data_IF_411663184112
#
_entry.id   IF_411663184112
#
_cell.length_a   1.000
_cell.length_b   1.000
_cell.length_c   1.000
_cell.angle_alpha   90.00
_cell.angle_beta   90.00
_cell.angle_gamma   90.00
#
_symmetry.space_group_name_H-M   'P 1'
#
loop_
_entity.id
_entity.type
_entity.pdbx_description
1 polymer ?
#
# COMPACT_ATOMS: atom_id res chain seq x y z
N UNK A 1 26.59 24.20 16.11
CA UNK A 1 25.21 23.23 16.45
C UNK A 1 25.53 21.94 16.14
N UNK A 2 25.24 20.91 16.62
CA UNK A 2 25.41 19.50 16.21
C UNK A 2 25.36 18.97 14.55
N UNK A 3 24.41 19.65 14.22
CA UNK A 3 24.83 19.73 12.62
C UNK A 3 25.70 20.13 12.30
N UNK A 4 26.19 21.60 12.75
CA UNK A 4 28.22 21.74 11.81
C UNK A 4 28.73 20.95 11.98
N UNK A 5 28.90 20.15 13.34
CA UNK A 5 29.76 19.23 13.89
C UNK A 5 29.58 18.06 12.12
N UNK A 6 28.51 17.60 12.75
CA UNK A 6 28.13 16.72 11.45
C UNK A 6 28.81 17.02 10.03
N UNK A 7 28.21 18.48 9.42
CA UNK A 7 28.88 18.43 7.75
C UNK A 7 30.35 18.55 8.59
N UNK A 8 30.93 19.05 9.22
CA UNK A 8 32.61 19.27 8.88
C UNK A 8 33.14 18.12 8.69
N UNK A 9 32.61 16.88 9.92
CA UNK A 9 33.28 15.54 9.62
C UNK A 9 32.76 14.74 8.34
N UNK A 10 31.82 15.10 7.80
CA UNK A 10 31.20 14.69 6.54
C UNK A 10 32.27 15.15 5.32
N UNK A 11 32.47 16.02 5.17
CA UNK A 11 33.38 16.65 4.31
C UNK A 11 34.73 16.77 4.35
N UNK A 12 35.56 15.56 5.61
CA UNK A 12 36.53 15.41 5.86
C UNK A 12 36.75 13.57 5.34
N UNK A 13 35.62 12.88 5.79
CA UNK A 13 34.99 11.80 5.26
C UNK A 13 35.43 11.89 3.97
N UNK A 14 34.28 12.91 3.16
CA UNK A 14 33.96 12.67 1.68
C UNK A 14 35.52 13.05 0.75
N UNK A 15 36.20 13.70 1.62
CA UNK A 15 37.77 14.37 0.73
C UNK A 15 38.53 12.90 1.06
N UNK A 16 38.83 12.41 1.94
CA UNK A 16 39.46 10.84 2.18
C UNK A 16 39.01 9.78 1.79
N UNK A 17 37.44 9.55 1.16
CA UNK A 17 36.86 8.76 0.18
C UNK A 17 37.05 9.18 -1.31
N UNK A 18 37.05 10.15 -1.79
CA UNK A 18 37.66 10.42 -2.55
C UNK A 18 38.83 10.59 -2.96
N UNK A 19 40.03 9.96 -2.08
CA UNK A 19 41.70 9.75 -1.93
C UNK A 19 41.86 7.79 -2.72
N UNK A 20 41.08 7.84 -2.23
CA UNK A 20 40.63 6.04 -2.22
C UNK A 20 40.08 5.47 -3.18
N UNK A 21 39.07 5.92 -3.95
CA UNK A 21 38.35 5.81 -4.85
C UNK A 21 37.63 7.09 -5.41
N UNK A 22 38.56 7.53 -6.80
CA UNK A 22 38.52 8.75 -7.82
C UNK A 22 37.30 9.43 -8.06
N UNK A 23 36.35 10.17 -7.73
CA UNK A 23 35.29 11.45 -8.16
C UNK A 23 34.79 10.43 -10.05
N UNK A 24 36.19 10.23 -10.48
CA UNK A 24 35.78 9.75 -12.03
C UNK A 24 35.68 8.72 -11.97
N UNK A 25 36.06 7.72 -11.20
CA UNK A 25 35.92 5.93 -11.14
C UNK A 25 34.50 5.76 -10.85
N UNK A 26 33.84 6.40 -9.70
CA UNK A 26 32.40 6.60 -8.96
C UNK A 26 31.85 6.66 -10.10
N UNK A 27 31.83 8.12 -10.68
CA UNK A 27 30.68 8.53 -11.67
C UNK A 27 30.73 7.82 -13.08
N UNK A 28 32.34 6.99 -13.01
CA UNK A 28 31.75 6.13 -14.30
C UNK A 28 30.98 4.76 -14.15
N UNK A 29 31.41 4.13 -12.86
CA UNK A 29 30.88 3.10 -12.39
C UNK A 29 29.08 3.30 -12.34
N UNK A 30 28.68 4.64 -11.31
CA UNK A 30 27.28 5.28 -11.41
C UNK A 30 26.25 5.12 -12.68
N UNK A 31 27.12 5.77 -13.71
CA UNK A 31 26.47 5.80 -15.09
C UNK A 31 26.54 5.08 -16.17
N UNK A 32 27.42 3.36 -15.82
CA UNK A 32 27.04 2.42 -16.02
C UNK A 32 26.12 1.38 -16.06
N UNK A 33 25.27 1.92 -15.11
CA UNK A 33 24.56 1.24 -14.20
C UNK A 33 22.72 1.83 -15.07
N UNK A 34 21.83 1.32 -15.15
CA UNK A 34 20.41 1.72 -15.64
C UNK A 34 20.15 2.75 -14.79
N UNK A 35 19.65 3.46 -15.89
CA UNK A 35 19.03 4.78 -15.16
C UNK A 35 17.28 5.00 -15.16
N UNK A 36 16.90 4.41 -16.23
CA UNK A 36 15.22 4.13 -15.90
C UNK A 36 15.35 3.03 -15.10
N UNK A 37 14.95 3.42 -14.31
CA UNK A 37 14.46 2.74 -12.73
C UNK A 37 13.03 2.49 -12.38
N UNK A 38 12.14 3.26 -13.11
CA UNK A 38 11.20 3.67 -12.74
C UNK A 38 10.62 4.33 -10.92
N UNK A 39 11.75 5.14 -10.60
CA UNK A 39 11.38 5.22 -9.60
C UNK A 39 11.15 4.40 -8.71
N UNK A 40 11.84 3.39 -7.90
CA UNK A 40 10.87 2.51 -6.95
C UNK A 40 10.50 2.76 -6.25
N UNK A 41 12.09 3.39 -5.14
CA UNK A 41 10.56 4.43 -3.48
C UNK A 41 9.65 5.14 -4.13
N UNK A 42 9.70 6.10 -4.99
CA UNK A 42 8.79 6.89 -5.20
C UNK A 42 7.29 6.00 -5.46
N UNK A 43 7.53 5.21 -6.20
CA UNK A 43 6.52 4.48 -6.77
C UNK A 43 5.76 3.60 -5.10
N UNK A 44 7.03 2.71 -4.84
CA UNK A 44 6.21 2.12 -3.43
C UNK A 44 5.45 3.44 -2.10
N UNK A 45 6.03 4.28 -2.48
CA UNK A 45 4.91 5.81 -1.13
C UNK A 45 4.13 6.34 -1.94
N UNK A 46 3.52 5.73 -3.10
CA UNK A 46 2.32 6.28 -3.83
C UNK A 46 0.96 5.64 -3.68
N UNK A 47 1.55 4.22 -3.53
CA UNK A 47 0.18 3.14 -3.19
C UNK A 47 -0.77 3.71 -2.22
N UNK A 48 -2.02 3.47 -2.22
CA UNK A 48 -3.00 3.82 -1.46
C UNK A 48 -3.33 3.80 0.02
N UNK A 49 -2.83 2.78 0.53
CA UNK A 49 -2.49 2.69 1.87
C UNK A 49 -2.06 3.65 2.62
N UNK A 50 -1.42 3.60 3.95
CA UNK A 50 -0.69 4.37 4.65
C UNK A 50 0.78 3.34 4.81
N UNK A 51 2.23 4.13 4.90
CA UNK A 51 3.18 3.45 4.09
C UNK A 51 4.42 4.00 5.20
N UNK A 52 4.70 3.11 5.58
CA UNK A 52 6.02 3.47 6.34
C UNK A 52 7.62 3.02 5.66
N UNK A 53 8.60 4.16 6.14
CA UNK A 53 9.25 3.50 5.62
C UNK A 53 10.66 3.50 6.77
N UNK A 54 11.09 2.20 7.21
CA UNK A 54 11.46 1.26 8.20
C UNK A 54 13.37 1.52 8.34
N UNK A 55 13.41 2.84 9.44
CA UNK A 55 14.91 2.70 9.41
C UNK A 55 15.58 1.58 10.22
N UNK A 56 16.93 1.25 9.61
CA UNK A 56 17.81 0.65 10.20
C UNK A 56 19.09 1.29 11.23
N UNK A 57 19.09 2.07 12.40
CA UNK A 57 19.48 2.58 13.10
C UNK A 57 20.40 2.45 14.02
N UNK A 58 21.48 2.21 14.21
CA UNK A 58 22.31 1.81 15.42
C UNK A 58 22.37 2.72 16.34
N UNK A 59 22.53 4.26 16.67
CA UNK A 59 22.93 5.14 17.18
C UNK A 59 22.33 6.30 16.57
N UNK A 60 21.77 7.44 17.53
CA UNK A 60 21.83 8.90 17.02
C UNK A 60 22.47 9.55 18.33
N UNK A 61 22.51 10.69 17.82
CA UNK A 61 23.04 11.70 18.25
C UNK A 61 22.36 12.21 19.88
N UNK A 62 20.90 11.87 19.75
CA UNK A 62 20.56 12.49 20.61
C UNK A 62 20.01 11.33 21.83
N UNK A 63 19.99 10.37 21.17
CA UNK A 63 19.57 8.77 22.27
C UNK A 63 21.35 8.06 22.42
N UNK A 64 22.24 8.48 21.87
CA UNK A 64 23.56 7.65 22.15
C UNK A 64 23.01 6.11 21.13
N UNK A 65 23.50 4.67 21.50
CA UNK A 65 23.57 3.78 21.17
C UNK A 65 22.04 2.93 21.38
N UNK A 66 20.95 2.84 20.29
CA UNK A 66 19.62 2.61 20.26
C UNK A 66 19.78 0.88 20.76
N UNK A 67 20.86 0.60 19.44
CA UNK A 67 20.85 -1.19 19.26
C UNK A 67 22.30 -1.65 19.80
N UNK A 68 22.54 -2.13 21.14
CA UNK A 68 24.11 -2.56 21.16
C UNK A 68 24.45 -3.94 20.08
N UNK A 69 23.73 -5.38 20.07
CA UNK A 69 23.45 -6.34 19.34
C UNK A 69 22.30 -5.11 18.14
N UNK A 70 23.61 -5.40 16.80
CA UNK A 70 22.77 -4.88 15.92
C UNK A 70 22.76 -5.54 14.36
N UNK A 71 22.38 -6.85 14.64
CA UNK A 71 22.24 -7.43 13.09
C UNK A 71 21.30 -6.80 12.05
N UNK A 72 21.68 -5.82 11.23
CA UNK A 72 21.28 -5.01 10.56
C UNK A 72 20.66 -5.75 9.53
N UNK A 73 21.08 -6.75 8.93
CA UNK A 73 20.66 -7.63 7.46
C UNK A 73 19.39 -8.38 7.99
N UNK A 74 19.12 -8.68 9.07
CA UNK A 74 17.99 -9.75 9.78
C UNK A 74 17.01 -8.81 10.29
N UNK A 75 17.18 -7.52 10.33
CA UNK A 75 16.01 -6.59 10.83
C UNK A 75 15.83 -6.01 9.43
N UNK A 76 16.27 -5.39 8.53
CA UNK A 76 15.53 -5.74 7.12
C UNK A 76 15.24 -6.28 6.64
N UNK A 77 15.30 -7.58 6.66
CA UNK A 77 14.39 -8.41 5.99
C UNK A 77 13.25 -8.69 7.04
N UNK A 78 13.30 -8.70 8.34
CA UNK A 78 12.02 -8.04 9.38
C UNK A 78 10.99 -7.21 8.98
N UNK A 79 11.42 -6.02 8.13
CA UNK A 79 11.23 -5.03 8.20
C UNK A 79 10.34 -4.94 6.70
N UNK A 80 11.27 -6.01 5.27
CA UNK A 80 10.16 -6.46 4.42
C UNK A 80 9.04 -7.02 4.70
N UNK A 81 9.03 -8.29 5.52
CA UNK A 81 8.09 -9.21 6.07
C UNK A 81 7.38 -8.62 6.66
N UNK A 82 6.92 -7.33 7.49
CA UNK A 82 6.25 -6.82 7.77
C UNK A 82 5.79 -6.08 7.24
N UNK A 83 5.84 -5.80 6.00
CA UNK A 83 5.15 -5.17 4.88
C UNK A 83 5.52 -3.35 4.89
N UNK A 84 6.85 -3.35 5.35
CA UNK A 84 7.55 -2.03 4.97
C UNK A 84 7.47 -1.66 3.33
N UNK A 85 7.13 -0.29 3.37
CA UNK A 85 7.28 0.01 1.99
C UNK A 85 8.37 0.65 1.34
N UNK A 86 9.48 0.77 2.36
CA UNK A 86 10.89 1.38 2.22
C UNK A 86 11.82 0.94 3.53
N UNK A 87 12.74 0.74 2.58
CA UNK A 87 14.13 0.44 4.01
C UNK A 87 14.85 1.73 4.00
N UNK A 88 14.94 2.93 5.07
CA UNK A 88 16.03 3.73 4.79
C UNK A 88 17.26 3.00 6.21
N UNK A 89 18.70 3.45 5.29
CA UNK A 89 19.70 3.02 5.80
C UNK A 89 20.65 4.18 6.02
N UNK A 90 20.85 3.93 7.95
CA UNK A 90 21.98 5.29 8.14
C UNK A 90 23.59 4.51 7.42
N UNK A 91 24.04 5.59 6.96
CA UNK A 91 25.42 5.04 6.51
C UNK A 91 26.73 6.45 7.02
N UNK A 92 26.05 7.44 7.98
CA UNK A 92 27.15 8.12 8.89
C UNK A 92 27.84 7.46 9.60
N UNK A 93 29.17 7.04 9.88
CA UNK A 93 29.77 6.41 10.40
C UNK A 93 29.95 7.22 11.96
N UNK A 94 30.09 8.26 11.90
CA UNK A 94 30.57 9.32 12.88
C UNK A 94 29.55 9.49 14.43
N UNK A 95 28.30 10.01 14.04
CA UNK A 95 27.51 9.68 14.85
C UNK A 95 26.50 8.74 14.97
N UNK A 96 26.20 8.10 13.73
CA UNK A 96 25.05 7.49 13.77
C UNK A 96 25.45 6.21 14.22
N UNK A 97 26.90 5.92 13.56
CA UNK A 97 27.38 4.58 13.90
C UNK A 97 26.98 3.83 12.42
N UNK A 98 26.39 4.37 10.98
CA UNK A 98 26.21 3.88 9.80
C UNK A 98 27.31 3.24 9.20
N UNK A 99 26.96 2.69 8.10
CA UNK A 99 28.30 2.18 7.40
C UNK A 99 27.81 1.70 5.86
N UNK A 100 28.56 1.95 4.64
CA UNK A 100 27.88 1.90 3.56
C UNK A 100 27.65 0.41 3.22
N UNK A 101 28.49 -0.72 4.23
CA UNK A 101 28.30 -1.94 3.85
C UNK A 101 26.94 -2.04 4.59
N UNK A 102 26.05 -1.51 5.28
CA UNK A 102 24.70 -1.95 5.48
C UNK A 102 24.11 -1.57 4.36
N UNK A 103 24.35 -0.74 3.73
CA UNK A 103 23.14 -0.20 2.68
C UNK A 103 23.29 -1.21 1.69
N UNK A 104 24.91 -1.52 0.95
CA UNK A 104 24.97 -2.76 0.35
C UNK A 104 24.48 -3.89 0.24
N UNK A 105 24.20 -4.43 1.48
CA UNK A 105 23.96 -5.72 1.97
C UNK A 105 22.52 -5.59 1.66
N UNK A 106 22.25 -4.77 2.25
CA UNK A 106 20.63 -4.54 1.99
C UNK A 106 20.38 -4.39 1.11
N UNK A 107 20.44 -3.48 0.00
CA UNK A 107 19.85 -3.32 -1.28
C UNK A 107 19.86 -4.19 -2.11
N UNK A 108 21.74 -5.05 -1.70
CA UNK A 108 21.46 -6.56 -2.45
C UNK A 108 20.47 -8.02 -2.43
N UNK A 109 19.92 -7.50 -0.90
CA UNK A 109 18.93 -8.67 -0.41
C UNK A 109 17.38 -8.74 -0.55
N UNK A 110 16.63 -7.50 -0.19
CA UNK A 110 15.55 -7.23 -0.32
C UNK A 110 14.97 -6.85 -1.16
N UNK A 111 13.89 -6.74 -1.73
CA UNK A 111 12.85 -6.19 -2.89
C UNK A 111 12.50 -4.80 -3.16
N UNK A 112 12.22 -4.86 -1.63
CA UNK A 112 11.82 -3.04 -1.20
C UNK A 112 12.73 -2.27 -1.45
N UNK A 113 12.40 -1.16 -2.22
CA UNK A 113 13.52 0.22 -2.14
C UNK A 113 14.19 0.48 -0.82
N UNK A 114 15.32 1.18 -0.78
CA UNK A 114 16.13 1.50 -0.13
C UNK A 114 16.82 3.00 -0.07
N UNK A 115 16.44 3.70 0.96
CA UNK A 115 16.93 5.03 0.94
C UNK A 115 18.49 5.13 1.93
N UNK A 116 19.25 5.80 1.07
CA UNK A 116 20.60 6.14 1.69
C UNK A 116 20.12 6.85 2.62
N UNK A 117 20.51 7.11 3.85
CA UNK A 117 19.98 8.33 5.15
C UNK A 117 21.60 8.57 5.37
N UNK A 118 22.45 10.12 5.03
CA UNK A 118 23.29 10.18 5.16
C UNK A 118 23.44 11.55 4.65
N UNK A 119 24.11 12.92 5.09
CA UNK A 119 24.59 14.07 4.99
C UNK A 119 25.18 14.40 3.53
N UNK A 120 24.13 14.45 2.62
CA UNK A 120 24.77 14.91 1.46
C UNK A 120 25.14 16.35 0.95
N UNK A 121 26.34 16.81 0.84
CA UNK A 121 26.76 17.99 0.51
C UNK A 121 27.36 17.63 -0.47
N UNK A 122 27.94 16.36 -1.45
CA UNK A 122 28.79 16.32 -2.67
C UNK A 122 28.20 15.47 -3.44
N UNK A 123 28.05 16.20 -5.15
CA UNK A 123 27.67 14.98 -6.11
C UNK A 123 28.05 13.81 -5.83
N UNK A 124 29.57 13.37 -5.24
CA UNK A 124 30.10 12.29 -5.25
C UNK A 124 29.32 11.06 -4.81
N UNK A 125 29.15 11.81 -3.25
CA UNK A 125 27.79 11.46 -2.43
C UNK A 125 26.46 10.26 -3.43
N UNK A 126 26.51 10.97 -4.35
CA UNK A 126 25.05 10.69 -5.10
C UNK A 126 25.58 9.84 -6.05
N UNK A 127 26.59 9.70 -6.99
CA UNK A 127 27.00 8.92 -7.19
C UNK A 127 27.37 7.28 -6.99
N UNK A 128 28.02 7.50 -5.76
CA UNK A 128 28.11 6.29 -4.74
C UNK A 128 27.03 6.18 -4.48
N UNK A 129 25.76 6.53 -3.89
CA UNK A 129 24.46 5.79 -3.67
C UNK A 129 24.32 4.97 -4.45
N UNK A 130 24.03 5.67 -5.99
CA UNK A 130 24.14 4.21 -6.97
C UNK A 130 24.54 3.26 -7.12
N UNK A 131 26.02 3.77 -7.06
CA UNK A 131 27.07 2.26 -7.11
C UNK A 131 26.72 1.36 -5.84
N UNK A 132 25.79 1.88 -4.56
CA UNK A 132 25.33 1.33 -3.48
C UNK A 132 24.55 0.40 -3.49
N UNK A 133 23.95 0.42 -4.77
CA UNK A 133 22.64 -0.05 -4.73
C UNK A 133 21.04 0.82 -4.03
N UNK A 134 21.07 2.42 -3.77
CA UNK A 134 20.09 2.84 -3.16
C UNK A 134 19.24 3.37 -4.09
N UNK A 135 17.79 3.39 -3.92
CA UNK A 135 17.24 3.50 -5.00
C UNK A 135 16.77 4.99 -4.03
N UNK A 136 16.97 5.62 -3.69
CA UNK A 136 16.83 6.91 -2.98
C UNK A 136 17.61 7.43 -2.13
N UNK A 137 17.86 8.98 -2.04
CA UNK A 137 18.81 9.94 -1.39
C UNK A 137 17.92 10.56 -0.55
N UNK A 138 18.95 11.02 0.46
CA UNK A 138 18.24 12.15 1.50
C UNK A 138 19.18 13.70 1.11
N UNK A 139 18.39 14.80 0.72
CA UNK A 139 18.88 16.38 0.45
C UNK A 139 18.19 16.34 1.64
N UNK A 140 18.91 17.41 2.84
CA UNK A 140 18.43 17.97 4.02
C UNK A 140 18.79 20.00 3.56
N UNK A 141 17.45 20.11 3.83
CA UNK A 141 17.06 21.78 3.68
C UNK A 141 18.08 22.67 4.12
N UNK A 142 18.32 22.45 5.89
CA UNK A 142 19.30 23.24 6.68
C UNK A 142 20.62 23.00 6.00
N UNK A 143 21.14 22.00 5.27
CA UNK A 143 22.74 21.46 4.77
C UNK A 143 22.70 22.15 3.48
N UNK A 144 22.17 22.58 2.84
CA UNK A 144 21.79 22.69 1.08
C UNK A 144 21.32 24.34 0.64
N UNK A 145 21.46 24.79 -0.27
CA UNK A 145 20.48 25.83 -0.62
C UNK A 145 20.06 25.62 -1.89
N UNK A 146 18.45 26.69 -2.41
CA UNK A 146 18.04 25.90 -3.25
C UNK A 146 18.59 25.82 -4.40
N UNK A 147 19.49 26.64 -4.95
CA UNK A 147 20.42 26.28 -6.34
C UNK A 147 21.01 24.79 -6.21
N UNK A 148 21.61 24.30 -4.86
CA UNK A 148 22.35 23.49 -4.59
C UNK A 148 21.13 21.72 -5.08
N UNK A 149 20.10 21.97 -3.83
CA UNK A 149 19.00 20.89 -3.76
C UNK A 149 18.77 20.71 -5.19
N UNK A 150 17.88 22.14 -6.13
CA UNK A 150 17.48 21.27 -7.35
C UNK A 150 18.95 20.70 -7.96
N UNK A 151 19.95 21.50 -8.33
CA UNK A 151 21.42 20.41 -9.11
C UNK A 151 21.36 18.85 -8.12
N UNK A 152 21.19 18.23 -6.69
CA UNK A 152 21.85 17.31 -6.55
C UNK A 152 20.85 16.48 -6.82
N UNK A 153 19.40 17.17 -6.38
CA UNK A 153 17.54 16.61 -7.25
C UNK A 153 18.00 16.28 -8.61
N UNK A 154 18.15 16.94 -9.62
CA UNK A 154 18.45 16.57 -10.81
C UNK A 154 19.42 15.85 -11.21
N UNK A 155 20.31 15.64 -10.41
CA UNK A 155 21.47 14.96 -10.80
C UNK A 155 20.98 13.08 -10.18
N UNK A 156 19.92 13.45 -8.88
CA UNK A 156 19.74 11.80 -8.65
C UNK A 156 18.58 11.24 -9.31
N UNK A 157 17.73 12.54 -10.13
CA UNK A 157 16.73 11.89 -11.20
C UNK A 157 17.50 11.56 -12.53
N UNK A 158 18.81 12.21 -12.69
CA UNK A 158 19.38 11.38 -14.12
C UNK A 158 19.73 10.19 -13.37
N UNK A 159 20.23 9.77 -12.22
CA UNK A 159 20.53 8.53 -12.28
C UNK A 159 19.64 7.52 -11.95
N UNK A 160 18.46 8.08 -11.86
CA UNK A 160 17.00 6.85 -11.74
C UNK A 160 17.13 6.99 -10.35
N UNK A 161 17.34 7.35 -9.22
CA UNK A 161 17.57 7.33 -7.84
C UNK A 161 16.20 8.99 -7.50
N UNK A 162 15.63 8.40 -6.57
CA UNK A 162 15.02 9.27 -5.60
C UNK A 162 15.25 10.21 -4.86
N UNK A 163 14.72 11.61 -4.35
CA UNK A 163 14.92 12.16 -3.60
C UNK A 163 14.10 12.43 -2.46
N UNK A 164 14.57 12.34 -1.71
CA UNK A 164 13.39 13.10 0.26
C UNK A 164 14.09 14.25 0.64
N UNK A 165 13.11 15.24 0.36
CA UNK A 165 13.97 16.68 0.66
C UNK A 165 13.79 16.69 2.04
N UNK A 166 14.51 16.85 3.22
CA UNK A 166 13.89 16.70 4.59
C UNK A 166 13.79 18.78 4.35
N UNK A 167 13.07 18.57 5.62
CA UNK A 167 12.77 19.83 6.03
C UNK A 167 11.95 19.78 7.59
N UNK A 168 12.60 21.47 8.35
CA UNK A 168 12.16 21.43 9.40
C UNK A 168 11.00 22.13 9.74
N UNK A 169 11.03 23.58 8.84
CA UNK A 169 10.04 24.40 9.57
C UNK A 169 9.51 25.24 8.04
N UNK A 170 9.04 26.15 8.15
CA UNK A 170 8.09 26.69 7.21
C UNK A 170 8.91 26.75 6.00
N UNK A 171 10.38 27.83 6.29
CA UNK A 171 11.30 28.60 4.82
C UNK A 171 11.55 27.07 4.54
N UNK A 172 12.23 26.01 5.23
CA UNK A 172 12.44 24.99 4.64
C UNK A 172 11.75 24.37 3.42
N UNK A 173 10.72 24.03 3.80
CA UNK A 173 9.03 24.16 3.00
C UNK A 173 9.56 24.74 1.90
N UNK A 174 9.45 25.54 1.68
CA UNK A 174 9.31 26.61 0.67
C UNK A 174 10.55 26.30 -0.21
N UNK A 175 11.74 25.79 0.43
CA UNK A 175 12.93 25.60 -0.30
C UNK A 175 13.05 24.51 -1.18
N UNK A 176 12.13 22.93 -0.51
CA UNK A 176 12.31 21.58 -0.59
C UNK A 176 10.74 22.32 -2.06
N UNK A 177 9.90 22.87 -1.54
CA UNK A 177 9.09 23.35 -3.32
C UNK A 177 9.73 23.93 -4.39
N UNK A 178 10.38 24.54 -4.06
CA UNK A 178 11.34 25.68 -4.96
C UNK A 178 12.52 25.09 -5.51
N UNK A 179 12.88 23.87 -5.49
CA UNK A 179 13.59 22.65 -6.04
C UNK A 179 13.18 21.70 -6.59
N UNK A 180 12.16 21.93 -6.90
CA UNK A 180 10.81 21.11 -7.63
C UNK A 180 10.86 19.57 -6.70
N UNK A 181 10.96 19.60 -5.73
CA UNK A 181 10.79 18.23 -4.90
C UNK A 181 9.75 17.86 -5.33
N UNK A 182 9.30 16.08 -5.44
CA UNK A 182 8.35 14.66 -5.54
C UNK A 182 8.06 14.66 -4.29
N UNK A 183 8.93 14.11 -3.43
CA UNK A 183 8.69 13.87 -2.00
C UNK A 183 9.27 14.55 -0.78
N UNK A 184 9.02 15.07 0.25
CA UNK A 184 9.41 16.39 1.28
C UNK A 184 8.58 15.67 2.55
N UNK A 185 10.04 15.37 3.17
CA UNK A 185 9.73 15.06 4.47
C UNK A 185 10.26 15.77 5.61
N UNK A 186 9.37 16.17 6.44
CA UNK A 186 9.41 17.19 7.51
C UNK A 186 9.51 16.43 9.13
N UNK A 187 10.76 16.56 9.56
CA UNK A 187 11.19 15.99 10.54
C UNK A 187 10.73 16.90 11.80
N UNK A 188 9.93 16.28 12.32
CA UNK A 188 9.10 16.43 13.87
C UNK A 188 10.58 16.82 15.03
N UNK A 189 11.64 16.01 14.70
CA UNK A 189 12.58 16.79 15.24
C UNK A 189 13.24 17.57 15.85
N UNK A 190 13.54 19.02 16.62
CA UNK A 190 13.78 19.94 16.14
C UNK A 190 15.35 19.12 16.53
N UNK A 191 16.10 19.98 15.61
CA UNK A 191 18.11 19.90 15.76
C UNK A 191 18.83 20.51 16.57
N UNK A 192 18.04 21.85 16.85
CA UNK A 192 18.85 22.38 17.99
C UNK A 192 18.73 21.32 19.22
N UNK A 193 18.06 21.41 19.78
CA UNK A 193 17.45 21.27 21.33
C UNK A 193 16.89 19.59 21.52
N UNK A 194 16.46 19.18 20.20
CA UNK A 194 16.18 17.49 20.12
C UNK A 194 14.68 17.08 20.42
N UNK A 195 13.77 18.52 21.12
CA UNK A 195 12.77 18.33 20.85
C UNK A 195 11.78 17.63 20.29
N UNK A 196 10.77 16.96 20.25
CA UNK A 196 10.09 16.50 18.74
C UNK A 196 8.63 16.95 19.06
N UNK A 197 7.57 17.41 18.34
CA UNK A 197 6.73 17.72 18.51
C UNK A 197 5.84 17.40 16.54
N UNK A 198 4.84 16.19 17.09
CA UNK A 198 4.66 15.46 15.69
C UNK A 198 3.23 16.57 14.77
N UNK A 199 2.82 17.85 15.69
CA UNK A 199 1.82 18.22 15.09
C UNK A 199 2.87 19.64 13.93
N UNK A 200 4.06 19.38 14.33
CA UNK A 200 5.00 19.87 13.11
C UNK A 200 4.35 19.70 11.68
N UNK A 201 4.58 18.50 11.50
CA UNK A 201 4.12 17.70 10.09
C UNK A 201 2.56 18.12 9.90
N UNK A 202 1.66 17.63 10.67
CA UNK A 202 0.48 18.83 10.94
C UNK A 202 0.27 20.19 10.44
N UNK A 203 0.86 21.05 11.00
CA UNK A 203 0.52 22.26 10.38
C UNK A 203 1.67 22.21 9.06
N UNK A 204 2.30 21.88 8.48
CA UNK A 204 3.46 22.12 7.63
C UNK A 204 3.30 21.54 6.00
N UNK A 205 2.12 20.32 6.46
CA UNK A 205 1.48 19.78 5.44
C UNK A 205 0.70 20.55 4.30
N UNK A 206 -0.40 21.86 4.97
CA UNK A 206 -1.45 22.75 4.33
C UNK A 206 -0.19 23.68 3.50
N UNK A 207 1.31 23.69 3.29
CA UNK A 207 1.74 24.58 2.38
C UNK A 207 2.50 23.05 1.38
N UNK A 208 2.11 22.56 1.14
CA UNK A 208 2.41 21.19 0.32
C UNK A 208 1.54 21.22 -0.73
N UNK A 209 1.37 20.46 -2.11
CA UNK A 209 0.22 20.63 -2.91
C UNK A 209 0.13 18.78 -2.59
N UNK A 210 -0.87 18.55 -3.47
CA UNK A 210 -1.17 17.10 -3.13
C UNK A 210 -0.72 15.82 -3.73
N UNK A 211 -0.10 16.33 -5.03
CA UNK A 211 0.60 15.88 -5.73
C UNK A 211 2.02 15.42 -5.35
N UNK A 212 2.57 16.07 -3.85
CA UNK A 212 3.88 15.79 -3.68
C UNK A 212 3.52 14.54 -2.85
N UNK A 213 4.36 13.54 -2.84
CA UNK A 213 4.38 12.93 -1.04
C UNK A 213 4.94 13.22 0.17
N UNK A 214 3.98 13.35 0.90
CA UNK A 214 4.33 14.22 2.22
C UNK A 214 4.98 12.93 3.15
N UNK A 215 6.03 13.00 3.92
CA UNK A 215 6.24 11.90 4.83
C UNK A 215 6.58 12.65 6.13
N UNK A 216 5.78 12.44 7.47
CA UNK A 216 6.01 12.73 9.00
C UNK A 216 7.67 11.71 9.21
N UNK A 217 8.52 12.32 9.53
CA UNK A 217 9.62 11.86 10.27
C UNK A 217 9.79 12.33 11.63
N UNK A 218 10.13 11.33 12.86
CA UNK A 218 10.43 11.27 13.86
C UNK A 218 9.42 11.44 14.93
N UNK A 219 9.30 10.86 16.39
CA UNK A 219 8.31 11.21 16.82
C UNK A 219 6.77 10.38 17.11
N UNK A 220 6.99 9.56 16.02
CA UNK A 220 5.71 8.56 15.94
C UNK A 220 5.78 7.06 16.64
N UNK A 221 5.12 6.94 17.85
CA UNK A 221 5.11 5.92 18.54
C UNK A 221 3.87 4.91 18.76
N UNK A 222 2.23 5.64 18.50
CA UNK A 222 0.94 5.07 18.86
C UNK A 222 0.29 4.76 17.29
N UNK A 223 -0.50 3.95 17.24
CA UNK A 223 -1.35 4.13 16.00
C UNK A 223 -1.97 5.69 16.32
N UNK A 224 -2.35 5.83 17.74
CA UNK A 224 -3.07 7.29 17.79
C UNK A 224 -2.60 8.67 16.11
N UNK A 225 -0.96 8.14 17.02
CA UNK A 225 -0.24 9.05 15.84
C UNK A 225 -0.29 9.29 14.96
N UNK A 226 -0.47 7.86 14.28
CA UNK A 226 -0.21 7.69 12.98
C UNK A 226 -1.68 7.73 12.23
N UNK A 227 -2.95 7.54 12.98
CA UNK A 227 -4.44 8.56 13.03
C UNK A 227 -3.97 9.51 12.57
N UNK A 228 -3.74 10.67 13.52
CA UNK A 228 -3.67 12.21 13.60
C UNK A 228 -2.56 12.58 12.31
N UNK A 229 -1.83 11.53 11.98
CA UNK A 229 -1.47 11.93 10.46
C UNK A 229 -1.76 11.34 9.13
N UNK A 230 -3.23 10.53 9.20
CA UNK A 230 -4.13 10.00 8.55
C UNK A 230 -5.11 11.49 7.89
N UNK A 231 -5.78 11.30 9.01
CA UNK A 231 -6.31 12.65 9.21
C UNK A 231 -6.13 14.29 8.82
N UNK A 232 -5.12 14.38 8.51
CA UNK A 232 -4.48 15.25 8.32
C UNK A 232 -3.64 15.17 6.51
N UNK A 233 -3.94 14.12 5.82
CA UNK A 233 -4.12 14.03 4.34
C UNK A 233 -2.49 13.67 4.41
N UNK A 234 -1.25 13.07 5.52
CA UNK A 234 -0.16 12.43 5.43
C UNK A 234 -0.31 11.11 5.47
N UNK A 235 0.25 10.41 4.22
CA UNK A 235 0.14 9.32 4.16
C UNK A 235 1.56 8.32 4.45
N UNK A 236 2.75 8.96 4.69
CA UNK A 236 3.94 8.34 5.23
C UNK A 236 4.92 8.80 6.52
N UNK A 237 5.32 7.59 7.27
CA UNK A 237 5.82 7.83 7.80
C UNK A 237 7.55 6.95 7.73
N UNK A 238 8.52 8.03 8.82
CA UNK A 238 9.60 7.44 8.47
C UNK A 238 10.03 7.52 9.80
N UNK A 239 9.56 6.28 10.15
CA UNK A 239 10.40 5.72 11.52
C UNK A 239 11.55 4.80 12.23
N UNK A 240 12.12 4.86 12.96
CA UNK A 240 13.41 4.37 13.51
C UNK A 240 13.55 3.76 14.77
N UNK A 241 13.82 4.68 15.34
CA UNK A 241 14.03 4.28 16.98
C UNK A 241 12.55 3.64 17.78
N UNK A 242 11.01 3.15 17.52
CA UNK A 242 9.98 2.77 17.68
C UNK A 242 10.58 1.79 17.22
N UNK A 243 10.48 1.26 15.94
CA UNK A 243 11.10 -0.10 15.31
C UNK A 243 12.44 -0.66 16.20
N UNK A 244 13.22 -0.01 15.81
CA UNK A 244 14.77 -0.39 16.62
C UNK A 244 14.63 -1.10 18.27
N UNK A 245 13.91 0.19 18.58
CA UNK A 245 12.97 -0.78 20.01
C UNK A 245 12.69 -2.08 20.43
N UNK A 246 11.61 -2.50 19.57
CA UNK A 246 10.78 -3.37 19.48
C UNK A 246 11.34 -4.41 19.27
N UNK A 247 10.79 -6.01 20.37
CA UNK A 247 11.55 -7.05 19.91
C UNK A 247 11.21 -8.17 18.80
N UNK A 248 9.64 -7.07 18.29
CA UNK A 248 9.28 -8.10 17.03
C UNK A 248 8.76 -6.98 16.69
N UNK A 249 9.21 -6.97 15.16
CA UNK A 249 8.96 -6.00 14.26
C UNK A 249 7.67 -5.40 13.08
N UNK A 250 7.58 -7.43 12.57
CA UNK A 250 6.04 -7.89 12.57
C UNK A 250 5.12 -6.63 13.42
N UNK A 251 4.89 -7.11 14.56
CA UNK A 251 4.05 -7.14 15.57
C UNK A 251 3.58 -5.97 16.08
N UNK A 252 4.92 -4.93 15.92
CA UNK A 252 5.01 -3.56 15.82
C UNK A 252 4.54 -2.74 14.55
N UNK A 253 4.59 -3.21 13.30
CA UNK A 253 4.17 -2.56 12.37
C UNK A 253 3.21 -2.49 12.07
N UNK A 254 2.35 -3.93 12.39
CA UNK A 254 1.04 -4.20 12.64
C UNK A 254 0.44 -3.47 13.73
N UNK A 255 0.95 -3.48 14.92
CA UNK A 255 0.15 -2.04 16.11
C UNK A 255 -0.22 -0.64 15.51
N UNK A 256 1.11 -0.21 14.72
CA UNK A 256 1.19 0.45 14.26
C UNK A 256 0.25 1.48 12.64
N UNK A 257 0.15 0.15 12.22
CA UNK A 257 -1.40 0.46 11.79
C UNK A 257 -2.44 0.19 11.74
N UNK A 258 -2.58 0.20 13.65
CA UNK A 258 -3.77 0.16 13.91
C UNK A 258 -4.75 -1.15 13.75
N UNK A 259 -5.68 -1.47 14.25
CA UNK A 259 -6.71 -2.31 13.86
C UNK A 259 -6.78 -2.23 12.32
N UNK A 260 -6.84 -2.64 11.81
CA UNK A 260 -6.68 -2.79 10.26
C UNK A 260 -8.44 -2.12 10.03
N UNK A 261 -8.18 -1.18 9.30
CA UNK A 261 -9.46 -0.92 9.41
C UNK A 261 -9.60 -0.77 7.89
N UNK A 262 -10.13 -2.47 7.44
CA UNK A 262 -10.52 -2.91 6.13
C UNK A 262 -11.97 -2.25 6.37
N UNK A 263 -11.82 -1.15 5.52
CA UNK A 263 -13.02 -0.82 4.80
C UNK A 263 -13.57 -1.94 4.30
N UNK A 264 -14.58 -2.85 4.88
CA UNK A 264 -14.86 -3.72 4.31
C UNK A 264 -15.04 -3.84 2.86
N UNK A 265 -14.97 -4.23 2.02
CA UNK A 265 -15.30 -4.57 0.62
C UNK A 265 -16.19 -5.08 0.11
N UNK A 266 -17.18 -4.59 -0.12
CA UNK A 266 -18.92 -5.06 -0.06
C UNK A 266 -18.59 -5.04 -1.18
N UNK A 267 -19.93 -6.26 -1.55
CA UNK A 267 -20.52 -6.64 -2.89
C UNK A 267 -21.97 -6.37 -2.69
N UNK A 268 -22.48 -6.63 -3.75
CA UNK A 268 -24.00 -6.42 -4.24
C UNK A 268 -24.06 -7.37 -4.96
N UNK A 269 -24.78 -8.60 -4.70
CA UNK A 269 -25.08 -9.74 -5.58
C UNK A 269 -26.46 -9.72 -5.95
N UNK A 270 -26.62 -10.07 -7.25
CA UNK A 270 -27.96 -10.21 -7.61
C UNK A 270 -28.59 -9.45 -8.62
N UNK A 271 -28.00 -8.15 -8.83
CA UNK A 271 -28.75 -7.29 -9.91
C UNK A 271 -29.06 -7.79 -11.03
N UNK A 272 -30.08 -7.70 -11.24
CA UNK A 272 -30.56 -8.43 -12.45
C UNK A 272 -31.25 -7.39 -13.95
N UNK A 273 -31.33 -5.74 -12.81
CA UNK A 273 -32.38 -4.78 -13.66
C UNK A 273 -31.20 -3.96 -13.88
N UNK A 274 -31.95 -3.16 -14.99
CA UNK A 274 -31.10 -2.20 -15.62
C UNK A 274 -30.93 -0.53 -14.53
N UNK A 275 -32.57 -0.76 -14.01
CA UNK A 275 -32.93 0.41 -13.39
C UNK A 275 -32.55 0.46 -11.71
N UNK A 276 -31.86 -0.52 -11.28
CA UNK A 276 -31.23 -0.51 -9.84
C UNK A 276 -29.82 -0.18 -10.66
N UNK A 277 -29.24 0.21 -11.90
CA UNK A 277 -27.98 0.65 -11.94
C UNK A 277 -27.58 2.15 -11.29
N UNK A 278 -28.42 2.81 -11.37
CA UNK A 278 -28.04 4.35 -11.12
C UNK A 278 -28.31 4.09 -9.54
N UNK A 279 -28.76 3.55 -8.60
CA UNK A 279 -28.47 3.18 -7.25
C UNK A 279 -27.27 2.14 -6.38
N UNK A 280 -26.93 1.73 -7.83
CA UNK A 280 -25.47 0.84 -7.71
C UNK A 280 -24.25 1.67 -7.66
N UNK A 281 -24.31 2.53 -8.92
CA UNK A 281 -23.26 3.77 -9.02
C UNK A 281 -23.28 4.85 -7.94
N UNK A 282 -24.63 5.00 -6.80
CA UNK A 282 -24.95 5.69 -6.07
C UNK A 282 -24.01 5.68 -4.68
N UNK A 283 -24.01 4.07 -4.47
CA UNK A 283 -23.73 3.66 -3.15
C UNK A 283 -22.30 3.12 -3.28
N UNK A 284 -21.54 3.08 -4.56
CA UNK A 284 -20.31 2.82 -4.94
C UNK A 284 -20.28 1.53 -4.14
N UNK A 285 -20.29 0.60 -4.20
CA UNK A 285 -19.64 -0.85 -3.59
C UNK A 285 -18.18 -1.63 -4.28
N UNK A 286 -17.81 -2.29 -3.92
CA UNK A 286 -16.76 -2.77 -4.26
C UNK A 286 -16.80 -3.08 -5.56
N UNK A 287 -17.54 -4.15 -4.89
CA UNK A 287 -18.35 -5.24 -6.97
C UNK A 287 -19.73 -5.52 -6.44
N UNK A 288 -20.10 -5.76 -8.08
CA UNK A 288 -21.64 -5.99 -8.40
C UNK A 288 -21.87 -7.30 -9.16
N UNK A 289 -22.78 -7.60 -8.37
CA UNK A 289 -22.85 -9.46 -8.53
C UNK A 289 -23.81 -9.59 -9.74
N UNK A 290 -23.55 -10.70 -10.67
CA UNK A 290 -24.38 -10.83 -11.45
C UNK A 290 -24.37 -12.49 -11.70
N UNK A 291 -25.39 -13.04 -11.30
CA UNK A 291 -25.67 -14.26 -10.86
C UNK A 291 -26.48 -15.58 -12.30
N UNK A 292 -25.26 -16.09 -13.07
CA UNK A 292 -25.92 -17.00 -14.01
C UNK A 292 -26.31 -18.43 -13.79
N UNK A 293 -26.52 -18.77 -12.58
CA UNK A 293 -26.90 -20.20 -11.63
C UNK A 293 -28.52 -19.79 -11.25
N UNK A 294 -29.47 -20.83 -11.82
CA UNK A 294 -30.36 -21.00 -11.88
C UNK A 294 -31.21 -20.95 -10.21
N UNK A 295 -31.48 -19.20 -10.10
CA UNK A 295 -32.11 -18.45 -9.47
C UNK A 295 -33.32 -17.55 -9.81
N UNK A 296 -33.82 -17.36 -8.81
CA UNK A 296 -34.95 -15.71 -8.91
C UNK A 296 -34.02 -14.46 -9.99
N UNK A 297 -32.50 -14.56 -9.28
CA UNK A 297 -31.95 -13.88 -9.81
C UNK A 297 -31.16 -13.55 -11.20
N UNK A 298 -30.94 -15.15 -11.13
CA UNK A 298 -30.66 -15.40 -12.66
C UNK A 298 -30.61 -14.11 -14.07
N UNK A 299 -29.29 -14.05 -14.58
CA UNK A 299 -29.45 -13.12 -15.47
C UNK A 299 -28.87 -13.69 -17.22
N UNK A 300 -29.30 -13.71 -18.59
CA UNK A 300 -28.76 -14.28 -19.45
C UNK A 300 -27.28 -13.26 -20.13
N UNK A 301 -26.44 -14.14 -20.89
CA UNK A 301 -25.16 -13.53 -21.06
C UNK A 301 -25.38 -12.12 -21.87
N UNK A 302 -26.54 -11.81 -22.58
CA UNK A 302 -27.21 -10.36 -22.90
C UNK A 302 -27.46 -9.66 -21.84
N UNK A 303 -28.20 -9.87 -20.73
CA UNK A 303 -28.80 -9.34 -20.05
C UNK A 303 -27.45 -8.52 -18.96
N UNK A 304 -26.41 -9.36 -18.75
CA UNK A 304 -25.16 -9.42 -18.10
C UNK A 304 -24.48 -8.18 -19.17
N UNK A 305 -24.02 -8.56 -20.32
CA UNK A 305 -23.81 -7.48 -21.10
C UNK A 305 -24.37 -5.55 -20.97
N UNK A 306 -25.79 -6.02 -20.95
CA UNK A 306 -26.15 -4.70 -20.65
C UNK A 306 -26.23 -4.16 -19.77
N UNK A 307 -26.27 -4.60 -18.59
CA UNK A 307 -25.96 -4.22 -16.90
C UNK A 307 -24.47 -4.21 -16.34
N UNK A 308 -23.52 -4.69 -17.09
CA UNK A 308 -21.84 -3.58 -17.39
C UNK A 308 -22.04 -2.47 -18.09
N UNK A 309 -22.19 -2.85 -19.21
CA UNK A 309 -22.60 -1.87 -19.95
C UNK A 309 -23.09 -0.47 -20.02
N UNK A 310 -24.17 -1.03 -19.13
CA UNK A 310 -24.82 0.53 -18.17
C UNK A 310 -23.72 0.91 -17.00
N UNK A 311 -23.19 -0.54 -16.28
CA UNK A 311 -22.54 0.48 -15.24
C UNK A 311 -21.62 1.45 -15.44
N UNK A 312 -20.61 1.06 -16.46
CA UNK A 312 -19.49 1.64 -16.90
C UNK A 312 -19.86 2.98 -17.68
N UNK A 313 -20.94 3.17 -17.73
CA UNK A 313 -21.24 4.25 -18.71
C UNK A 313 -21.97 5.41 -17.27
N UNK A 314 -22.36 4.52 -16.64
CA UNK A 314 -22.79 5.91 -15.75
C UNK A 314 -22.05 6.02 -14.88
N UNK A 315 -20.80 4.90 -14.28
CA UNK A 315 -19.77 5.11 -13.33
C UNK A 315 -19.48 6.64 -14.20
N UNK A 316 -18.77 6.45 -15.07
CA UNK A 316 -17.82 6.77 -16.04
C UNK A 316 -18.53 8.10 -15.82
N UNK A 317 -20.11 8.80 -16.27
CA UNK A 317 -20.54 10.28 -16.35
C UNK A 317 -20.61 10.63 -15.07
N UNK A 318 -20.91 10.26 -13.72
CA UNK A 318 -20.95 10.11 -12.60
C UNK A 318 -19.18 11.15 -11.78
N UNK A 319 -18.13 9.90 -12.21
CA UNK A 319 -16.98 10.09 -11.73
C UNK A 319 -15.81 10.82 -12.34
N UNK A 320 -15.99 10.78 -13.58
CA UNK A 320 -14.80 10.69 -14.30
C UNK A 320 -15.42 12.41 -15.30
N UNK A 321 -15.35 13.20 -15.10
CA UNK A 321 -15.05 14.59 -15.19
C UNK A 321 -13.71 14.80 -16.07
N UNK A 322 -13.13 13.59 -16.99
CA UNK A 322 -12.33 14.11 -18.30
C UNK A 322 -10.87 13.65 -17.50
N UNK A 323 -10.76 13.42 -16.35
CA UNK A 323 -9.45 12.93 -15.58
C UNK A 323 -8.84 11.51 -16.13
N UNK A 324 -7.82 11.13 -16.42
CA UNK A 324 -7.52 9.79 -17.21
C UNK A 324 -7.16 9.05 -15.67
N UNK A 325 -8.35 7.93 -15.28
CA UNK A 325 -8.60 7.44 -13.70
C UNK A 325 -7.47 5.83 -13.59
N UNK A 326 -7.18 5.74 -12.17
CA UNK A 326 -6.37 4.42 -11.91
C UNK A 326 -7.96 3.59 -12.25
N UNK A 327 -7.73 2.42 -12.71
CA UNK A 327 -8.78 0.98 -13.12
C UNK A 327 -9.37 0.38 -11.53
N UNK A 328 -8.93 0.78 -10.45
CA UNK A 328 -8.68 0.18 -9.43
C UNK A 328 -9.94 1.16 -8.46
N UNK A 329 -10.62 2.45 -9.04
CA UNK A 329 -11.75 2.90 -8.59
C UNK A 329 -12.72 2.14 -8.99
N UNK A 330 -12.67 1.98 -9.77
CA UNK A 330 -14.48 0.96 -10.67
C UNK A 330 -14.56 0.33 -10.09
N UNK A 331 -16.53 0.08 -9.97
CA UNK A 331 -16.94 -1.46 -9.64
C UNK A 331 -16.57 -2.15 -10.01
N UNK A 332 -16.32 -3.54 -10.02
CA UNK A 332 -15.87 -4.73 -10.31
C UNK A 332 -17.00 -5.29 -10.79
N UNK A 333 -17.00 -6.17 -11.61
CA UNK A 333 -18.09 -6.94 -12.09
C UNK A 333 -17.81 -8.65 -11.65
N UNK A 334 -18.78 -9.01 -10.24
CA UNK A 334 -18.77 -10.70 -10.47
C UNK A 334 -19.73 -11.38 -11.32
N UNK A 335 -19.14 -12.41 -12.10
CA UNK A 335 -20.07 -13.53 -12.06
C UNK A 335 -20.32 -14.82 -11.19
N UNK A 336 -21.15 -15.15 -10.82
CA UNK A 336 -21.39 -16.07 -10.01
C UNK A 336 -22.41 -17.34 -10.29
N UNK A 337 -21.46 -18.39 -10.25
CA UNK A 337 -21.30 -19.94 -10.88
C UNK A 337 -21.85 -20.81 -10.06
N UNK A 338 -22.67 -21.95 -10.50
CA UNK A 338 -22.85 -23.04 -9.80
C UNK A 338 -22.02 -24.18 -10.58
N UNK A 339 -21.30 -25.21 -10.55
CA UNK A 339 -21.27 -26.26 -11.30
C UNK A 339 -21.29 -26.37 -12.99
N UNK A 340 -20.49 -25.25 -13.28
CA UNK A 340 -20.95 -24.21 -14.72
C UNK A 340 -20.04 -25.51 -15.37
N UNK A 341 -19.82 -25.96 -16.84
CA UNK A 341 -18.37 -26.40 -17.53
C UNK A 341 -17.81 -25.22 -18.00
N UNK A 342 -16.31 -25.96 -17.68
CA UNK A 342 -15.14 -24.71 -18.34
C UNK A 342 -15.14 -24.27 -19.25
N UNK A 343 -15.50 -24.77 -20.38
CA UNK A 343 -15.54 -23.98 -21.86
C UNK A 343 -16.78 -22.98 -21.94
N UNK A 344 -17.69 -23.24 -21.26
CA UNK A 344 -18.93 -22.59 -21.05
C UNK A 344 -19.15 -20.95 -20.06
N UNK A 345 -18.07 -21.36 -18.93
CA UNK A 345 -18.02 -20.06 -17.76
C UNK A 345 -16.86 -19.60 -18.68
N UNK A 346 -15.75 -20.22 -19.54
CA UNK A 346 -14.55 -18.65 -19.85
C UNK A 346 -15.67 -17.90 -20.91
N UNK A 347 -16.34 -18.53 -21.82
CA UNK A 347 -16.81 -17.79 -23.02
C UNK A 347 -18.10 -16.84 -22.48
N UNK A 348 -18.46 -16.99 -21.17
CA UNK A 348 -19.15 -16.22 -20.56
C UNK A 348 -19.21 -14.82 -19.90
N UNK A 349 -17.68 -15.28 -19.20
CA UNK A 349 -16.69 -14.21 -18.85
C UNK A 349 -16.18 -13.30 -19.42
N UNK A 350 -15.74 -13.91 -20.80
CA UNK A 350 -15.22 -12.97 -21.68
C UNK A 350 -16.21 -12.50 -22.38
N UNK A 351 -17.50 -12.92 -22.87
CA UNK A 351 -18.66 -11.75 -23.68
C UNK A 351 -19.06 -11.24 -22.85
N UNK A 352 -19.26 -11.48 -21.53
CA UNK A 352 -19.86 -10.59 -20.28
C UNK A 352 -19.08 -9.51 -19.91
N UNK A 353 -17.81 -9.19 -20.22
CA UNK A 353 -16.44 -8.62 -19.74
C UNK A 353 -16.42 -8.20 -18.22
N UNK A 354 -16.64 -9.73 -17.37
CA UNK A 354 -16.48 -9.79 -16.06
C UNK A 354 -14.94 -9.96 -15.85
N UNK A 355 -14.74 -9.12 -14.61
CA UNK A 355 -13.34 -8.84 -13.44
C UNK A 355 -13.17 -10.23 -12.99
N UNK A 356 -14.56 -10.90 -12.47
CA UNK A 356 -14.02 -11.69 -11.01
C UNK A 356 -15.46 -12.77 -12.05
N UNK A 357 -14.81 -13.94 -11.70
CA UNK A 357 -15.57 -15.28 -11.30
C UNK A 357 -15.57 -15.86 -10.15
N UNK A 358 -16.99 -16.10 -9.39
CA UNK A 358 -16.94 -16.75 -8.53
C UNK A 358 -17.67 -17.85 -8.78
N UNK A 359 -17.06 -19.17 -7.94
CA UNK A 359 -17.18 -20.33 -8.47
C UNK A 359 -18.23 -21.01 -7.04
N UNK A 360 -19.21 -21.36 -6.87
CA UNK A 360 -20.02 -21.30 -5.70
C UNK A 360 -20.93 -22.74 -5.90
N UNK A 361 -20.54 -23.57 -6.23
CA UNK A 361 -21.00 -24.94 -6.83
C UNK A 361 -19.87 -25.64 -6.51
N UNK A 362 -19.67 -27.16 -6.75
CA UNK A 362 -18.55 -27.77 -6.20
C UNK A 362 -17.50 -28.20 -6.92
N UNK A 363 -16.71 -27.19 -7.61
CA UNK A 363 -15.80 -26.86 -8.75
C UNK A 363 -14.45 -26.95 -7.25
N UNK A 364 -13.78 -28.04 -8.09
CA UNK A 364 -12.73 -28.21 -7.25
C UNK A 364 -11.56 -27.82 -7.10
N UNK A 365 -10.15 -27.60 -6.46
CA UNK A 365 -9.15 -27.11 -6.76
C UNK A 365 -8.41 -27.26 -8.83
N UNK A 366 -8.47 -28.60 -8.80
CA UNK A 366 -8.68 -29.12 -9.90
C UNK A 366 -8.93 -27.99 -11.35
N UNK A 367 -10.19 -27.81 -11.22
CA UNK A 367 -11.21 -27.49 -11.94
C UNK A 367 -10.51 -25.87 -12.07
N UNK A 368 -10.31 -24.82 -10.64
CA UNK A 368 -9.83 -23.57 -10.41
C UNK A 368 -8.63 -23.48 -11.24
N UNK A 369 -7.26 -24.52 -11.06
CA UNK A 369 -6.29 -24.15 -11.86
C UNK A 369 -6.56 -24.18 -13.05
N UNK A 370 -6.82 -25.47 -13.82
CA UNK A 370 -7.43 -25.30 -15.40
C UNK A 370 -8.25 -23.76 -15.97
N UNK A 371 -9.06 -23.22 -14.91
CA UNK A 371 -9.72 -21.69 -15.68
C UNK A 371 -8.61 -21.00 -15.41
N UNK A 372 -7.83 -20.74 -14.36
CA UNK A 372 -6.59 -19.67 -14.06
C UNK A 372 -5.87 -20.27 -15.46
N UNK A 373 -5.80 -20.92 -15.99
CA UNK A 373 -4.75 -21.55 -17.05
C UNK A 373 -5.65 -20.74 -18.13
N UNK A 374 -6.70 -20.12 -18.75
CA UNK A 374 -7.43 -20.26 -19.74
C UNK A 374 -8.47 -18.78 -19.68
N UNK A 375 -8.16 -18.17 -18.40
CA UNK A 375 -8.42 -16.84 -18.29
C UNK A 375 -7.80 -15.92 -17.22
N UNK A 376 -7.81 -14.62 -17.47
CA UNK A 376 -6.91 -13.24 -16.75
C UNK A 376 -7.81 -12.95 -15.63
N UNK A 377 -9.22 -13.56 -15.25
CA UNK A 377 -9.95 -12.80 -14.69
C UNK A 377 -9.89 -13.33 -13.08
N UNK A 378 -10.06 -12.19 -12.31
CA UNK A 378 -9.80 -12.91 -10.93
C UNK A 378 -10.78 -14.16 -10.21
N UNK A 379 -10.53 -15.53 -10.01
CA UNK A 379 -10.98 -16.25 -9.65
C UNK A 379 -11.33 -16.48 -8.08
N UNK A 380 -12.46 -16.27 -7.53
CA UNK A 380 -13.09 -16.35 -6.00
C UNK A 380 -13.85 -18.38 -5.87
N UNK A 381 -13.44 -18.34 -4.87
CA UNK A 381 -14.37 -19.97 -4.22
C UNK A 381 -14.86 -19.68 -3.16
N UNK A 382 -16.33 -20.10 -3.63
CA UNK A 382 -17.29 -19.95 -2.23
C UNK A 382 -16.94 -21.04 -1.42
N UNK A 383 -16.99 -21.40 0.06
CA UNK A 383 -16.37 -22.18 0.78
C UNK A 383 -18.06 -22.45 1.50
N UNK A 384 -18.67 -23.23 1.85
CA UNK A 384 -19.82 -23.73 2.94
C UNK A 384 -18.81 -23.76 4.17
N UNK A 385 -19.12 -23.29 5.17
CA UNK A 385 -18.82 -23.40 6.18
C UNK A 385 -19.80 -24.30 7.84
N UNK A 386 -18.95 -24.95 8.44
CA UNK A 386 -19.98 -25.86 9.22
C UNK A 386 -18.92 -26.11 10.60
N UNK A 387 -17.01 -25.57 10.01
CA UNK A 387 -15.96 -25.89 11.41
C UNK A 387 -15.05 -25.47 10.39
N UNK A 388 -13.96 -25.28 11.28
CA UNK A 388 -12.48 -24.76 11.14
C UNK A 388 -11.99 -25.73 9.66
N UNK A 389 -12.11 -26.98 10.11
CA UNK A 389 -11.56 -27.87 8.88
C UNK A 389 -12.58 -27.37 7.83
N UNK A 390 -13.54 -27.19 7.27
CA UNK A 390 -14.10 -26.89 6.29
C UNK A 390 -13.09 -25.53 5.40
N UNK A 391 -12.65 -24.56 6.41
CA UNK A 391 -11.82 -23.25 5.98
C UNK A 391 -10.58 -24.07 5.78
N UNK A 392 -10.01 -24.40 6.70
CA UNK A 392 -8.88 -24.98 6.28
C UNK A 392 -7.98 -25.99 4.95
N UNK A 393 -9.51 -26.58 4.66
CA UNK A 393 -9.14 -27.44 3.61
C UNK A 393 -9.08 -26.57 2.52
N UNK A 394 -9.01 -25.15 2.11
CA UNK A 394 -9.10 -23.98 1.64
C UNK A 394 -7.60 -23.18 1.46
N UNK A 395 -7.07 -23.31 2.83
CA UNK A 395 -6.00 -22.53 2.50
C UNK A 395 -4.65 -22.13 1.60
N UNK A 396 -4.59 -23.54 0.83
CA UNK A 396 -3.97 -23.59 -0.29
C UNK A 396 -4.24 -23.31 -1.36
N UNK A 397 -5.88 -22.76 -1.31
CA UNK A 397 -6.28 -23.01 -2.67
C UNK A 397 -5.54 -22.12 -3.65
N UNK A 398 -5.70 -22.15 -4.75
CA UNK A 398 -5.12 -21.44 -5.99
C UNK A 398 -5.82 -20.21 -6.78
N UNK A 399 -7.52 -20.39 -5.76
CA UNK A 399 -8.27 -19.38 -5.86
C UNK A 399 -7.45 -17.83 -6.11
N UNK A 400 -8.00 -16.77 -5.59
CA UNK A 400 -7.58 -15.55 -5.48
C UNK A 400 -7.95 -14.96 -4.53
N UNK A 401 -9.54 -15.31 -4.05
CA UNK A 401 -10.17 -15.08 -2.86
C UNK A 401 -11.34 -16.23 -2.33
N UNK A 402 -11.33 -16.26 -1.19
CA UNK A 402 -12.31 -17.28 -0.69
C UNK A 402 -13.32 -16.67 -0.37
N UNK A 403 -14.70 -17.00 -0.30
CA UNK A 403 -15.56 -16.21 0.27
C UNK A 403 -16.46 -17.39 1.39
N UNK A 404 -16.43 -17.18 2.21
CA UNK A 404 -17.25 -18.17 3.55
C UNK A 404 -18.88 -18.18 3.36
N UNK A 405 -19.28 -18.95 3.50
CA UNK A 405 -20.89 -18.67 3.23
C UNK A 405 -21.74 -19.59 4.37
N UNK A 406 -22.49 -19.51 5.09
CA UNK A 406 -23.06 -20.49 5.94
C UNK A 406 -23.68 -22.04 5.55
N UNK A 407 -23.58 -23.14 6.08
CA UNK A 407 -23.73 -24.55 5.65
C UNK A 407 -25.61 -24.23 5.72
N UNK A 408 -26.20 -24.48 4.61
CA UNK A 408 -27.35 -25.15 4.21
C UNK A 408 -27.88 -25.94 3.55
N UNK A 409 -28.83 -27.09 3.98
CA UNK A 409 -28.61 -28.62 3.38
C UNK A 409 -29.60 -28.12 1.71
N UNK A 410 -30.42 -27.56 1.88
CA UNK A 410 -31.25 -27.54 0.45
C UNK A 410 -31.16 -26.37 -0.20
N UNK A 411 -29.96 -25.19 0.40
CA UNK A 411 -29.71 -23.82 -0.38
C UNK A 411 -28.50 -23.80 -0.30
N UNK A 412 -27.96 -23.18 -1.66
CA UNK A 412 -26.58 -22.60 -2.06
C UNK A 412 -26.68 -20.91 -1.86
N UNK A 413 -26.35 -20.45 -0.81
CA UNK A 413 -26.45 -19.50 -0.45
C UNK A 413 -27.67 -18.18 -0.50
N UNK A 414 -27.81 -17.09 0.25
CA UNK A 414 -28.82 -16.39 0.59
C UNK A 414 -29.65 -16.64 1.56
N UNK A 415 -29.22 -17.55 2.61
CA UNK A 415 -30.41 -18.41 3.23
C UNK A 415 -30.54 -16.79 4.68
N UNK A 416 -29.43 -16.03 4.49
CA UNK A 416 -29.49 -14.81 5.83
C UNK A 416 -28.94 -16.12 6.94
N UNK A 417 -29.00 -17.04 7.44
CA UNK A 417 -28.18 -17.98 8.44
C UNK A 417 -26.52 -17.50 8.68
N UNK A 418 -26.59 -17.54 9.82
CA UNK A 418 -25.03 -17.58 10.22
C UNK A 418 -24.77 -18.04 10.97
N UNK A 419 -23.08 -18.28 10.57
CA UNK A 419 -22.19 -19.20 10.75
C UNK A 419 -21.67 -19.15 12.27
N UNK A 420 -20.57 -19.88 13.26
CA UNK A 420 -19.47 -19.32 13.85
C UNK A 420 -18.76 -18.61 13.70
N UNK A 421 -18.25 -17.30 13.75
CA UNK A 421 -17.23 -16.95 13.11
C UNK A 421 -15.68 -17.21 13.94
N UNK A 422 -15.98 -17.84 14.88
CA UNK A 422 -14.46 -18.14 15.86
C UNK A 422 -14.10 -19.02 14.97
N UNK A 423 -14.83 -19.81 14.43
CA UNK A 423 -14.09 -20.57 13.40
C UNK A 423 -12.73 -20.54 12.61
N UNK A 424 -12.88 -19.37 11.98
CA UNK A 424 -11.90 -17.97 11.64
C UNK A 424 -11.01 -17.56 11.99
N UNK A 425 -10.82 -17.80 13.14
CA UNK A 425 -10.01 -16.64 13.99
C UNK A 425 -8.75 -16.64 13.68
N UNK A 426 -8.35 -18.55 13.58
CA UNK A 426 -6.61 -18.49 12.94
C UNK A 426 -6.49 -18.75 11.39
N UNK A 427 -7.29 -17.97 10.73
CA UNK A 427 -7.55 -18.03 8.97
C UNK A 427 -6.69 -17.27 8.56
N UNK A 428 -4.86 -17.16 8.37
CA UNK A 428 -4.86 -16.26 8.02
C UNK A 428 -4.60 -15.28 6.60
N UNK A 429 -5.68 -16.02 5.66
CA UNK A 429 -5.80 -15.75 4.50
C UNK A 429 -7.15 -14.37 4.20
N UNK A 430 -6.76 -13.88 3.40
CA UNK A 430 -8.03 -12.61 3.09
C UNK A 430 -9.10 -13.02 2.70
N UNK A 431 -10.13 -13.15 3.34
CA UNK A 431 -11.43 -13.72 2.60
C UNK A 431 -12.86 -13.04 2.76
N UNK A 432 -14.33 -13.13 2.23
CA UNK A 432 -15.41 -12.34 2.26
C UNK A 432 -16.15 -13.66 3.06
N UNK A 433 -16.95 -12.36 4.24
CA UNK A 433 -18.03 -13.42 4.76
C UNK A 433 -19.51 -13.02 3.60
N UNK A 434 -20.12 -14.22 3.21
CA UNK A 434 -21.40 -14.15 2.82
C UNK A 434 -22.19 -13.81 3.80
N UNK A 435 -23.45 -13.34 3.50
CA UNK A 435 -24.35 -12.45 4.60
C UNK A 435 -23.60 -11.12 5.42
N UNK A 436 -22.22 -10.77 5.26
CA UNK A 436 -22.12 -9.70 6.39
C UNK A 436 -22.09 -8.80 5.25
N UNK A 437 -20.72 -9.11 4.27
CA UNK A 437 -20.35 -8.32 3.49
C UNK A 437 -20.45 -7.83 1.66
N UNK A 438 -21.12 -9.46 1.56
CA UNK A 438 -21.60 -10.11 0.31
C UNK A 438 -22.71 -10.03 0.54
N UNK A 439 -24.16 -9.33 -0.03
CA UNK A 439 -25.26 -8.92 0.12
C UNK A 439 -26.26 -9.48 -0.78
N UNK A 440 -27.11 -10.21 -0.77
CA UNK A 440 -28.30 -10.12 -1.61
C UNK A 440 -29.36 -10.15 -1.49
N UNK A 441 -30.06 -10.11 -0.76
CA UNK A 441 -31.38 -11.01 -0.08
C UNK A 441 -32.10 -9.65 0.82
N UNK A 442 -30.85 -8.93 1.45
CA UNK A 442 -30.70 -7.83 2.83
C UNK A 442 -31.43 -6.62 1.82
N UNK A 443 -30.99 -6.17 0.65
CA UNK A 443 -31.07 -4.91 -0.14
C UNK A 443 -32.62 -5.05 -1.03
N UNK A 444 -33.33 -6.02 -0.79
CA UNK A 444 -34.62 -6.66 -1.52
C UNK A 444 -35.88 -6.21 -0.36
N UNK A 445 -36.71 -5.48 -1.34
CA UNK A 445 -38.04 -5.34 -0.73
C UNK A 445 -39.07 -6.41 -1.59
N UNK A 446 -39.98 -7.32 -1.26
CA UNK A 446 -40.74 -8.34 -1.80
C UNK A 446 -40.06 -9.18 -3.11
N UNK A 447 -38.91 -9.07 -3.14
CA UNK A 447 -37.76 -10.08 -3.90
C UNK A 447 -37.48 -9.01 -5.08
N UNK A 448 -37.40 -7.71 -4.89
CA UNK A 448 -36.87 -6.60 -5.65
C UNK A 448 -35.84 -5.99 -5.47
N UNK A 449 -34.82 -5.34 -5.94
CA UNK A 449 -34.17 -4.63 -5.21
C UNK A 449 -34.67 -2.87 -4.85
N UNK A 450 -33.88 -2.83 -4.03
CA UNK A 450 -34.53 -1.63 -3.23
C UNK A 450 -33.56 -0.94 -3.09
N UNK A 451 -33.60 0.61 -3.97
CA UNK A 451 -32.59 1.64 -3.81
C UNK A 451 -32.46 2.31 -2.76
N UNK A 452 -33.03 2.61 -1.61
CA UNK A 452 -32.80 3.40 -0.76
C UNK A 452 -32.15 2.32 0.27
N UNK A 453 -32.39 0.57 0.76
CA UNK A 453 -31.58 -0.18 1.05
C UNK A 453 -30.19 -0.71 0.62
N UNK A 454 -30.33 -0.45 -0.95
CA UNK A 454 -28.98 -0.40 -1.71
C UNK A 454 -27.78 0.69 -0.86
N UNK A 455 -28.21 2.04 -1.00
CA UNK A 455 -27.69 3.30 -0.62
C UNK A 455 -27.27 2.84 1.06
N UNK A 456 -28.44 2.72 2.08
CA UNK A 456 -28.28 2.20 3.39
C UNK A 456 -27.24 1.69 3.63
N UNK A 457 -27.01 0.02 2.80
CA UNK A 457 -26.52 -0.69 3.30
C UNK A 457 -25.22 -0.39 2.87
N UNK A 458 -24.44 0.78 2.13
CA UNK A 458 -22.79 0.54 1.65
C UNK A 458 -23.20 1.85 3.04
N UNK A 459 -23.33 2.85 3.46
CA UNK A 459 -23.04 3.75 4.25
C UNK A 459 -22.94 3.44 5.85
N UNK A 460 -23.82 1.97 6.13
CA UNK A 460 -23.95 1.40 7.37
C UNK A 460 -22.64 0.67 7.50
N UNK A 461 -22.28 -0.39 6.37
CA UNK A 461 -20.60 -1.22 6.42
C UNK A 461 -19.43 -0.40 6.28
N UNK A 462 -19.59 1.02 5.73
CA UNK A 462 -18.25 1.65 6.00
C UNK A 462 -18.24 2.57 7.49
N UNK A 463 -19.88 2.99 7.80
CA UNK A 463 -19.82 3.66 9.31
C UNK A 463 -19.42 2.21 10.33
N UNK A 464 -19.57 1.59 10.34
CA UNK A 464 -19.36 0.61 11.31
C UNK A 464 -18.15 0.35 11.35
N UNK A 465 -17.08 0.43 10.20
CA UNK A 465 -15.96 0.12 10.01
C UNK A 465 -15.08 1.29 10.30
N UNK A 466 -15.75 2.40 10.65
CA UNK A 466 -15.03 3.84 11.28
C UNK A 466 -15.50 3.71 13.01
N UNK A 467 -14.19 3.44 13.76
CA UNK A 467 -14.44 3.80 15.33
C UNK A 467 -15.20 4.95 15.40
#
# INVERSE_FOLDING_TARGET
MILDKIIEATKIRVAQEKEVESPEAVKAAALALPSDTGFPFEAALRQQDFKFICEVKKASPSKGIIAEHFPYFDIAKEYEVAGAAAISVLTEPDFFKGDKKYLQEIASTVKIPVLRKDFIIDEYQIYQAKVWGASAILLICACLDVPTLTKFRELADSLGLSSLVEAHDEHEVQMAIDCGARIIGVNNRNLKDFTVDVQNSVRLRNLVQDDVIFVSESGLETPEDIQVLRDNNIGVALMGETFMRSPNKVEKLAYLYGPTYYTPKVKMCGISKVETIPAVVEAKPDYMGLVFASSKRQVTVDQAKTLVEELHKQYTKRYNNGAEQSNDDEIKTVGVFVNETLDNLVSIATEANLDVVQLHGDEDEAFIQSLKGRTNVEIWKAVQIRSSTDAEAWIDSSADMLLFDAYHKDERGGTGEVFDWSCLDEFERPFMLAGGIDISSGIETDGVKDDEKIKAFTNIVRTIAMP
#
